data_IF_640510458123
#
_entry.id   IF_640510458123
#
_cell.length_a   1.000
_cell.length_b   1.000
_cell.length_c   1.000
_cell.angle_alpha   90.00
_cell.angle_beta   90.00
_cell.angle_gamma   90.00
#
_symmetry.space_group_name_H-M   'P 1'
#
loop_
_entity.id
_entity.type
_entity.pdbx_description
1 polymer ?
#
# COMPACT_ATOMS: atom_id res chain seq x y z
N UNK A 1 42.84 -45.62 -42.33
CA UNK A 1 42.04 -45.55 -41.34
C UNK A 1 41.36 -43.70 -41.29
N UNK A 2 40.37 -42.86 -41.38
CA UNK A 2 40.60 -41.82 -41.53
C UNK A 2 39.82 -41.08 -39.85
N UNK A 3 40.15 -40.19 -38.97
CA UNK A 3 39.95 -40.19 -37.83
C UNK A 3 37.97 -39.65 -37.90
N UNK A 4 37.90 -39.56 -36.45
CA UNK A 4 36.48 -38.72 -36.94
C UNK A 4 36.79 -37.83 -36.66
N UNK A 5 35.88 -36.67 -37.04
CA UNK A 5 35.67 -34.95 -36.69
C UNK A 5 34.86 -35.34 -35.74
N UNK A 6 35.01 -34.50 -34.43
CA UNK A 6 33.79 -34.06 -33.42
C UNK A 6 33.11 -33.15 -34.06
N UNK A 7 31.84 -32.73 -33.77
CA UNK A 7 30.92 -31.78 -34.35
C UNK A 7 30.73 -30.60 -32.84
N UNK A 8 30.75 -29.67 -32.61
CA UNK A 8 30.82 -29.09 -31.53
C UNK A 8 29.11 -28.62 -31.18
N UNK A 9 28.67 -29.32 -30.13
CA UNK A 9 27.34 -29.25 -29.53
C UNK A 9 27.30 -27.55 -29.34
N UNK A 10 26.14 -26.83 -29.87
CA UNK A 10 25.70 -25.89 -29.50
C UNK A 10 24.39 -25.55 -28.79
N UNK A 11 24.77 -25.42 -27.27
CA UNK A 11 24.38 -24.96 -26.15
C UNK A 11 23.38 -24.16 -26.44
N UNK A 12 21.50 -24.14 -26.82
CA UNK A 12 20.90 -22.82 -26.55
C UNK A 12 20.49 -22.90 -25.26
N UNK A 13 21.35 -21.66 -24.86
CA UNK A 13 20.88 -21.21 -23.74
C UNK A 13 19.30 -20.17 -23.72
N UNK A 14 18.23 -20.80 -23.31
CA UNK A 14 16.55 -20.19 -23.45
C UNK A 14 16.50 -19.28 -22.41
N UNK A 15 16.71 -17.92 -22.41
CA UNK A 15 16.61 -16.76 -21.50
C UNK A 15 14.70 -16.79 -21.55
N UNK A 16 14.52 -17.36 -20.41
CA UNK A 16 13.24 -17.30 -20.17
C UNK A 16 13.10 -15.77 -19.60
N UNK A 17 12.54 -14.98 -20.50
CA UNK A 17 11.98 -13.92 -19.98
C UNK A 17 10.99 -13.69 -19.18
N UNK A 18 11.48 -13.14 -17.53
CA UNK A 18 10.44 -13.23 -16.45
C UNK A 18 9.58 -11.77 -16.51
N UNK A 19 8.08 -12.44 -16.98
CA UNK A 19 7.12 -11.02 -17.39
C UNK A 19 6.99 -10.07 -16.25
N UNK A 20 7.05 -8.79 -16.51
CA UNK A 20 6.79 -8.06 -15.35
C UNK A 20 5.53 -8.29 -14.70
N UNK A 21 5.74 -8.55 -13.55
CA UNK A 21 4.47 -9.05 -12.37
C UNK A 21 3.80 -7.65 -12.06
N UNK A 22 2.37 -7.50 -12.98
CA UNK A 22 1.39 -6.79 -13.17
C UNK A 22 0.95 -6.70 -11.45
N UNK A 23 1.19 -5.52 -11.17
CA UNK A 23 0.86 -5.00 -9.93
C UNK A 23 -0.89 -5.36 -9.55
N UNK A 24 -1.26 -6.09 -8.33
CA UNK A 24 -2.41 -6.41 -8.64
C UNK A 24 -3.11 -5.06 -8.44
N UNK A 25 -4.77 -4.45 -9.26
CA UNK A 25 -5.12 -3.69 -8.89
C UNK A 25 -5.96 -3.48 -7.68
N UNK A 26 -5.92 -4.37 -6.97
CA UNK A 26 -6.59 -4.63 -5.60
C UNK A 26 -5.98 -5.64 -5.00
N UNK A 27 -5.83 -5.12 -3.77
CA UNK A 27 -5.27 -6.29 -2.23
C UNK A 27 -6.55 -7.18 -2.64
N UNK A 28 -6.20 -9.12 -2.21
CA UNK A 28 -6.72 -9.93 -1.25
C UNK A 28 -7.69 -9.48 -0.88
N UNK A 29 -9.18 -10.12 -1.26
CA UNK A 29 -10.34 -9.69 -0.12
C UNK A 29 -9.38 -10.48 1.20
N UNK A 30 -10.37 -9.79 2.22
CA UNK A 30 -9.90 -9.73 4.04
C UNK A 30 -10.66 -11.23 4.23
N UNK A 31 -9.96 -12.20 5.15
CA UNK A 31 -10.69 -13.29 5.83
C UNK A 31 -11.93 -12.88 6.64
N UNK A 32 -12.18 -11.98 7.15
CA UNK A 32 -13.56 -11.43 7.43
C UNK A 32 -13.73 -10.54 6.65
N UNK A 33 -15.13 -10.63 5.90
CA UNK A 33 -15.47 -9.55 4.88
C UNK A 33 -17.42 -9.42 5.28
N UNK A 34 -17.99 -8.39 5.97
CA UNK A 34 -19.26 -8.27 6.50
C UNK A 34 -20.24 -7.48 5.36
N UNK A 35 -21.45 -7.32 5.05
CA UNK A 35 -22.06 -6.41 4.65
C UNK A 35 -22.22 -6.10 3.59
N UNK A 36 -21.44 -7.05 2.28
CA UNK A 36 -21.72 -6.32 1.17
C UNK A 36 -20.73 -7.75 0.52
N UNK A 37 -21.03 -7.97 -1.01
CA UNK A 37 -20.89 -8.66 -1.74
C UNK A 37 -18.94 -8.24 -2.12
N UNK A 38 -18.12 -9.43 -2.29
CA UNK A 38 -16.64 -9.03 -3.18
C UNK A 38 -16.85 -8.13 -4.23
N UNK A 39 -17.57 -7.94 -4.97
CA UNK A 39 -17.76 -7.43 -6.18
C UNK A 39 -18.47 -6.10 -6.00
N UNK A 40 -18.59 -5.54 -4.80
CA UNK A 40 -19.58 -4.28 -4.57
C UNK A 40 -18.55 -3.69 -4.42
N UNK A 41 -19.06 -2.34 -5.21
CA UNK A 41 -17.64 -1.08 -5.97
C UNK A 41 -17.33 -0.48 -4.28
N UNK A 42 -17.94 -0.68 -3.36
CA UNK A 42 -17.67 0.00 -2.07
C UNK A 42 -16.41 -0.85 -1.25
N UNK A 43 -16.71 -2.28 -1.61
CA UNK A 43 -15.03 -3.26 -1.26
C UNK A 43 -13.97 -3.04 -2.35
N UNK A 44 -14.62 -2.60 -3.65
CA UNK A 44 -13.60 -2.64 -4.50
C UNK A 44 -12.86 -1.17 -4.83
N UNK A 45 -14.01 -0.11 -4.35
CA UNK A 45 -13.00 1.18 -4.03
C UNK A 45 -11.73 0.91 -2.68
N UNK A 46 -12.48 0.81 -1.69
CA UNK A 46 -11.33 0.06 -0.56
C UNK A 46 -10.23 -0.49 -0.66
N UNK A 47 -10.25 -1.91 -1.33
CA UNK A 47 -9.62 -2.68 -1.93
C UNK A 47 -8.13 -1.86 -2.82
N UNK A 48 -8.61 -1.24 -3.63
CA UNK A 48 -8.01 -0.31 -4.59
C UNK A 48 -7.09 0.70 -4.15
N UNK A 49 -7.52 1.34 -2.99
CA UNK A 49 -7.35 2.63 -2.15
C UNK A 49 -5.89 1.79 -1.16
N UNK A 50 -6.21 0.68 -0.72
CA UNK A 50 -5.36 -0.64 0.14
C UNK A 50 -4.08 -0.70 -0.86
N UNK A 51 -4.63 -1.23 -2.18
CA UNK A 51 -3.21 -1.51 -3.20
C UNK A 51 -2.13 -0.29 -3.71
N UNK A 52 -2.82 1.00 -3.37
CA UNK A 52 -2.23 1.87 -3.59
C UNK A 52 -1.00 2.29 -2.18
N UNK A 53 -1.81 2.01 -0.87
CA UNK A 53 -0.49 2.25 0.31
C UNK A 53 0.15 1.03 0.02
N UNK A 54 0.03 -0.16 -0.52
CA UNK A 54 1.11 -1.19 -0.53
C UNK A 54 2.07 -1.03 -1.51
N UNK A 55 1.65 -0.26 -3.03
CA UNK A 55 2.85 -0.28 -4.14
C UNK A 55 3.37 1.45 -4.14
N UNK A 56 2.49 1.95 -3.64
CA UNK A 56 2.71 3.51 -4.25
C UNK A 56 2.24 3.91 -5.33
N UNK A 57 1.32 2.96 -6.53
CA UNK A 57 1.33 3.45 -7.17
C UNK A 57 -0.09 4.53 -7.72
N UNK A 58 0.32 5.80 -8.02
CA UNK A 58 -0.21 6.88 -7.73
C UNK A 58 -1.61 6.85 -8.91
N UNK A 59 -1.52 5.79 -10.16
CA UNK A 59 -3.04 5.31 -10.74
C UNK A 59 -3.62 4.76 -10.01
N UNK A 60 -3.79 3.76 -8.84
CA UNK A 60 -4.18 3.46 -8.11
C UNK A 60 -5.03 4.58 -7.19
N UNK A 61 -4.57 5.17 -6.83
CA UNK A 61 -5.00 6.55 -5.75
C UNK A 61 -6.35 7.40 -6.46
N UNK A 62 -5.61 7.32 -7.46
CA UNK A 62 -6.53 8.31 -8.78
C UNK A 62 -7.82 7.91 -9.02
N UNK A 63 -7.64 6.02 -8.88
CA UNK A 63 -9.26 5.42 -9.45
C UNK A 63 -9.76 5.58 -8.31
N UNK A 64 -9.09 5.30 -7.50
CA UNK A 64 -9.91 4.23 -5.83
C UNK A 64 -10.65 6.48 -5.25
N UNK A 65 -9.94 7.40 -5.64
CA UNK A 65 -10.55 8.45 -4.62
C UNK A 65 -11.26 9.58 -5.64
N UNK A 66 -12.50 9.82 -5.37
CA UNK A 66 -13.01 11.32 -5.79
C UNK A 66 -12.02 12.24 -6.24
N UNK A 67 -13.00 13.49 -7.16
CA UNK A 67 -11.88 14.68 -7.51
C UNK A 67 -12.09 15.30 -6.75
N UNK A 68 -13.09 15.53 -5.65
CA UNK A 68 -13.33 15.82 -4.40
C UNK A 68 -12.84 15.90 -3.09
N UNK A 69 -12.07 14.25 -3.08
CA UNK A 69 -11.94 13.45 -2.15
C UNK A 69 -11.30 14.64 -0.71
N UNK A 70 -12.05 14.38 0.58
CA UNK A 70 -11.62 14.95 1.58
C UNK A 70 -11.33 13.87 2.93
N UNK A 71 -9.85 14.43 3.08
CA UNK A 71 -9.39 13.71 4.25
C UNK A 71 -10.12 14.73 5.54
N UNK A 72 -10.49 13.61 6.25
CA UNK A 72 -11.64 14.27 7.48
C UNK A 72 -10.42 14.20 8.61
N UNK A 73 -9.71 13.88 8.37
CA UNK A 73 -8.51 13.45 10.02
C UNK A 73 -7.34 14.10 9.51
N UNK A 74 -6.86 14.92 8.46
CA UNK A 74 -6.03 15.40 7.72
C UNK A 74 -4.91 16.28 8.82
N UNK A 75 -3.54 15.25 8.69
CA UNK A 75 -2.87 15.46 9.62
C UNK A 75 -1.98 16.79 9.62
N UNK A 76 -1.49 17.50 10.62
CA UNK A 76 -1.34 18.74 10.34
C UNK A 76 -0.44 18.91 9.06
N UNK A 77 0.11 20.27 8.39
CA UNK A 77 1.42 20.21 7.43
C UNK A 77 0.76 19.45 6.10
N UNK A 78 0.05 18.58 5.76
CA UNK A 78 -0.58 17.40 5.04
C UNK A 78 -1.72 18.30 3.76
N UNK A 79 -1.16 18.39 2.74
CA UNK A 79 -2.26 18.91 1.70
C UNK A 79 -3.56 18.11 1.63
N UNK A 80 -4.54 18.91 1.74
CA UNK A 80 -6.26 17.78 1.40
C UNK A 80 -6.24 17.30 0.14
N UNK A 81 -7.23 16.58 -0.67
CA UNK A 81 -7.61 15.81 -1.40
C UNK A 81 -6.59 15.02 -1.72
N UNK A 82 -6.12 14.45 -3.34
CA UNK A 82 -5.54 13.82 -3.45
C UNK A 82 -3.82 13.83 -3.28
N UNK A 83 -3.29 14.63 -2.80
CA UNK A 83 -1.92 15.18 -3.29
C UNK A 83 -1.34 14.38 -1.65
N UNK A 84 -2.18 14.82 -0.52
CA UNK A 84 -2.19 14.08 0.38
C UNK A 84 -1.87 12.64 0.59
N UNK A 85 -2.54 11.72 0.15
CA UNK A 85 -2.56 10.45 0.10
C UNK A 85 -0.79 10.16 -0.78
N UNK A 86 -0.24 10.78 -2.07
CA UNK A 86 0.51 10.67 -2.53
C UNK A 86 1.71 10.80 -1.79
N UNK A 87 1.59 12.04 -1.45
CA UNK A 87 2.83 12.98 -0.40
C UNK A 87 3.32 11.71 0.72
N UNK A 88 1.91 10.97 1.40
CA UNK A 88 2.45 10.68 2.35
C UNK A 88 3.07 9.27 1.88
N UNK A 89 2.32 8.81 1.23
CA UNK A 89 3.07 7.71 0.49
C UNK A 89 4.16 7.36 0.04
N UNK A 90 4.78 8.31 -0.61
CA UNK A 90 6.23 8.36 -0.92
C UNK A 90 7.33 8.41 0.06
N UNK A 91 6.70 9.59 0.88
CA UNK A 91 7.92 8.89 2.43
C UNK A 91 7.64 8.13 3.09
N UNK A 92 6.78 7.36 3.15
CA UNK A 92 6.52 5.76 3.67
C UNK A 92 7.37 4.99 2.95
N UNK A 93 6.97 5.11 1.35
CA UNK A 93 8.00 4.20 0.84
C UNK A 93 9.35 4.64 0.49
N UNK A 94 9.81 5.77 0.96
CA UNK A 94 11.13 5.88 1.04
C UNK A 94 11.85 5.73 2.32
N UNK A 95 10.95 5.61 3.35
CA UNK A 95 11.43 4.64 4.33
C UNK A 95 11.73 3.36 4.80
N UNK A 96 10.38 2.65 4.29
CA UNK A 96 10.02 1.35 4.05
C UNK A 96 9.59 0.47 2.95
N UNK A 97 11.02 0.67 1.87
CA UNK A 97 11.08 0.41 0.57
C UNK A 97 9.96 -1.11 0.51
N UNK A 98 10.35 -2.18 1.31
CA UNK A 98 9.58 -3.90 1.20
C UNK A 98 8.27 -3.70 2.05
N UNK A 99 7.66 -2.43 1.84
CA UNK A 99 6.23 -2.33 2.53
C UNK A 99 5.04 -3.29 2.20
N UNK A 100 4.33 -3.65 3.26
CA UNK A 100 3.69 -4.59 3.00
C UNK A 100 2.42 -4.31 3.52
N UNK A 101 1.03 -4.31 2.72
CA UNK A 101 -0.28 -4.22 3.36
C UNK A 101 -1.52 -5.05 2.76
N UNK A 102 -2.06 -5.31 4.96
CA UNK A 102 -3.30 -6.61 4.38
C UNK A 102 -4.39 -5.94 4.90
N UNK A 103 -5.22 -6.22 4.01
CA UNK A 103 -6.50 -5.81 4.87
C UNK A 103 -7.16 -7.38 5.71
N UNK A 104 -7.47 -6.78 7.36
CA UNK A 104 -7.31 -8.18 7.98
C UNK A 104 -9.21 -8.46 7.71
N UNK A 105 -9.69 -6.99 8.16
CA UNK A 105 -11.25 -6.83 8.31
C UNK A 105 -12.07 -5.90 7.42
N UNK A 106 -13.01 -6.49 7.20
CA UNK A 106 -13.86 -4.85 6.35
C UNK A 106 -15.45 -5.45 6.30
N UNK A 107 -15.77 -4.24 6.99
CA UNK A 107 -17.85 -3.86 7.48
C UNK A 107 -18.28 -3.04 6.55
N UNK A 108 -19.04 -3.34 5.81
CA UNK A 108 -19.70 -2.24 5.01
C UNK A 108 -21.10 -2.04 5.54
N UNK A 109 -21.43 -0.98 5.29
CA UNK A 109 -22.79 -0.73 6.10
C UNK A 109 -23.04 0.35 4.80
N UNK A 110 -23.81 0.45 3.95
CA UNK A 110 -24.66 0.85 2.66
C UNK A 110 -23.07 1.06 1.87
N UNK A 111 -23.17 2.80 1.86
CA UNK A 111 -21.85 3.55 1.22
C UNK A 111 -20.62 3.72 1.91
N UNK A 112 -21.00 3.15 3.09
CA UNK A 112 -19.86 3.55 3.78
C UNK A 112 -19.12 2.08 4.25
N UNK A 113 -17.46 2.21 4.52
CA UNK A 113 -16.66 0.83 4.93
C UNK A 113 -15.65 1.49 5.67
N UNK A 114 -15.41 0.50 6.67
CA UNK A 114 -14.44 0.27 7.62
C UNK A 114 -13.30 -0.84 7.25
N UNK A 115 -12.26 -0.66 7.45
CA UNK A 115 -11.11 -1.52 7.10
C UNK A 115 -10.19 -1.71 8.90
N UNK A 116 -9.87 -2.75 8.81
CA UNK A 116 -8.46 -3.19 9.56
C UNK A 116 -7.45 -3.51 8.96
N UNK A 117 -6.53 -2.48 8.76
CA UNK A 117 -4.93 -2.56 7.99
C UNK A 117 -3.95 -2.84 9.06
N UNK A 118 -3.19 -3.84 8.28
CA UNK A 118 -1.76 -4.26 8.64
C UNK A 118 -0.81 -3.87 7.93
N UNK A 119 -0.12 -3.22 8.35
CA UNK A 119 1.55 -2.34 7.68
C UNK A 119 2.55 -3.16 8.53
N UNK A 120 3.02 -4.02 7.74
CA UNK A 120 4.73 -4.17 7.93
C UNK A 120 6.01 -4.29 6.49
N UNK A 121 7.13 -3.87 7.14
CA UNK A 121 8.54 -4.00 6.56
C UNK A 121 9.27 -3.91 7.21
N UNK A 122 10.27 -3.58 6.37
CA UNK A 122 11.81 -2.95 7.23
C UNK A 122 12.27 -1.48 7.07
N UNK A 123 12.64 -0.61 7.60
CA UNK A 123 12.87 0.52 7.71
C UNK A 123 14.40 0.57 7.80
N UNK A 124 14.32 0.46 6.26
CA UNK A 124 15.88 0.78 5.80
C UNK A 124 16.24 2.09 4.70
N UNK A 125 15.23 3.03 4.78
CA UNK A 125 15.36 4.14 3.85
C UNK A 125 15.59 5.25 4.92
N UNK A 126 15.04 6.39 4.47
CA UNK A 126 15.01 7.77 5.28
C UNK A 126 13.95 8.07 5.43
N UNK A 127 13.65 8.37 6.62
CA UNK A 127 12.10 9.17 7.51
C UNK A 127 12.63 10.53 8.01
N UNK A 128 11.73 11.35 7.08
CA UNK A 128 12.15 12.79 7.49
C UNK A 128 11.29 12.90 8.75
N UNK A 129 11.88 13.56 9.91
CA UNK A 129 11.58 14.08 11.73
C UNK A 129 11.57 15.87 11.43
N UNK A 130 11.24 16.37 12.50
CA UNK A 130 11.39 17.53 12.73
C UNK A 130 12.95 17.96 13.01
N UNK A 131 13.88 17.27 13.68
CA UNK A 131 14.70 16.88 13.82
C UNK A 131 16.10 16.70 13.15
N UNK A 132 15.32 16.41 12.29
CA UNK A 132 16.36 15.93 10.91
C UNK A 132 15.92 14.54 10.36
N UNK A 133 16.79 14.09 9.09
CA UNK A 133 16.03 12.87 8.51
C UNK A 133 16.88 11.99 9.10
N UNK A 134 15.92 10.62 9.37
CA UNK A 134 16.50 9.24 10.46
C UNK A 134 16.79 8.40 8.95
N UNK A 135 17.81 7.73 9.54
CA UNK A 135 18.30 6.51 8.73
C UNK A 135 18.17 5.45 9.01
N UNK A 136 17.34 4.45 8.64
CA UNK A 136 16.80 3.14 8.91
C UNK A 136 17.75 2.27 8.93
N UNK A 137 17.48 1.59 10.30
CA UNK A 137 18.68 0.00 10.27
C UNK A 137 18.57 -1.08 10.63
N UNK A 138 17.01 -1.63 9.11
CA UNK A 138 16.67 -2.30 9.34
C UNK A 138 15.76 -2.71 10.40
N UNK A 139 15.20 -1.63 11.24
CA UNK A 139 14.21 -2.32 12.37
C UNK A 139 13.17 -2.72 11.54
N UNK A 140 12.21 -3.97 11.86
CA UNK A 140 10.85 -4.02 11.51
C UNK A 140 9.76 -3.02 11.81
N UNK A 141 9.08 -2.99 10.69
CA UNK A 141 7.94 -1.97 11.31
C UNK A 141 6.64 -3.10 10.92
N UNK A 142 5.46 -2.69 12.08
CA UNK A 142 4.49 -3.77 12.25
C UNK A 142 3.67 -3.24 12.85
N UNK A 143 2.96 -2.23 12.57
CA UNK A 143 1.58 -1.82 13.19
C UNK A 143 0.11 -1.54 12.44
N UNK A 144 -0.92 -1.75 13.05
CA UNK A 144 -2.09 -1.21 12.81
C UNK A 144 -2.67 -0.04 12.26
N UNK A 145 -3.97 0.16 11.10
CA UNK A 145 -4.77 1.06 11.33
C UNK A 145 -6.32 1.01 10.75
N UNK A 146 -6.88 1.92 11.26
CA UNK A 146 -8.35 1.66 11.16
C UNK A 146 -8.97 2.88 10.40
N UNK A 147 -9.40 2.40 9.08
CA UNK A 147 -9.94 3.80 8.19
C UNK A 147 -11.62 3.54 7.90
N UNK A 148 -12.26 4.81 7.45
CA UNK A 148 -13.48 4.34 7.09
C UNK A 148 -13.51 5.45 6.10
N UNK A 149 -14.01 4.92 5.28
CA UNK A 149 -14.39 5.48 3.80
C UNK A 149 -16.09 6.06 3.48
N UNK A 150 -16.91 6.93 3.37
CA UNK A 150 -17.24 6.92 2.67
C UNK A 150 -17.44 7.32 0.63
N UNK A 151 -17.91 6.32 0.15
CA UNK A 151 -17.89 5.86 -1.12
C UNK A 151 -18.80 6.32 -2.07
N UNK A 152 -18.91 7.22 -3.04
CA UNK A 152 -20.18 7.80 -3.98
C UNK A 152 -20.73 7.16 -4.96
N UNK A 153 -21.45 7.44 -5.37
CA UNK A 153 -21.98 6.34 -6.73
C UNK A 153 -21.36 5.81 -8.06
N UNK A 154 -20.05 6.89 -8.06
CA UNK A 154 -19.63 6.48 -9.22
C UNK A 154 -18.46 5.02 -8.73
N UNK A 155 -18.69 4.50 -7.65
CA UNK A 155 -17.12 3.72 -6.57
C UNK A 155 -16.07 4.08 -6.51
N UNK A 156 -16.24 5.47 -6.15
CA UNK A 156 -14.53 6.33 -5.27
C UNK A 156 -15.03 7.18 -4.36
N UNK A 157 -14.15 7.01 -3.48
CA UNK A 157 -14.16 6.89 -2.21
C UNK A 157 -14.07 8.99 -2.08
N UNK A 158 -14.77 9.10 -1.37
CA UNK A 158 -15.44 10.83 -1.11
C UNK A 158 -14.57 11.73 -0.43
N UNK A 159 -14.86 10.05 1.20
CA UNK A 159 -14.11 10.67 2.02
C UNK A 159 -13.60 9.72 2.80
N UNK A 160 -12.83 9.92 3.67
CA UNK A 160 -11.62 9.75 4.66
C UNK A 160 -11.63 9.82 6.13
N UNK A 161 -11.88 9.17 6.72
CA UNK A 161 -11.59 9.16 8.28
C UNK A 161 -10.91 7.82 8.99
N UNK A 162 -9.09 8.44 9.48
CA UNK A 162 -8.57 7.12 9.44
C UNK A 162 -7.58 7.42 11.38
N UNK A 163 -7.12 6.71 12.10
CA UNK A 163 -5.96 6.29 12.90
C UNK A 163 -5.60 5.39 12.46
N UNK A 164 -4.21 5.66 12.55
CA UNK A 164 -2.81 4.83 12.68
C UNK A 164 -2.45 4.30 13.87
N UNK A 165 -1.88 3.62 14.19
CA UNK A 165 -1.20 3.22 15.49
C UNK A 165 0.53 4.13 15.53
N UNK A 166 0.17 5.26 15.50
CA UNK A 166 1.56 6.23 15.52
C UNK A 166 2.35 6.59 16.51
N UNK A 167 1.59 5.84 17.77
CA UNK A 167 2.79 5.23 19.04
C UNK A 167 3.54 4.25 18.80
N UNK A 168 3.79 3.61 18.31
CA UNK A 168 3.51 1.99 17.80
C UNK A 168 4.81 2.62 16.50
N UNK A 169 4.49 2.94 15.81
CA UNK A 169 5.11 3.62 14.17
C UNK A 169 6.21 4.10 14.66
N UNK A 170 5.85 5.21 15.52
CA UNK A 170 6.92 6.21 16.04
C UNK A 170 7.93 5.71 16.95
N UNK A 171 8.09 4.95 17.79
CA UNK A 171 8.92 3.54 18.81
C UNK A 171 9.61 2.87 17.90
N UNK A 172 9.16 1.94 16.84
CA UNK A 172 10.12 1.26 15.60
C UNK A 172 10.80 1.98 14.92
N UNK A 173 10.58 3.44 14.78
CA UNK A 173 10.93 4.35 13.63
C UNK A 173 12.49 4.73 14.11
N UNK A 174 12.17 4.64 15.70
CA UNK A 174 13.00 4.75 16.88
C UNK A 174 13.32 6.87 17.05
N UNK A 175 12.04 7.24 16.22
CA UNK A 175 11.86 8.85 16.71
C UNK A 175 11.00 8.86 18.25
N UNK A 176 10.70 8.11 19.03
CA UNK A 176 10.06 8.05 20.84
C UNK A 176 10.99 7.18 21.29
N UNK A 177 11.43 7.48 22.04
CA UNK A 177 11.90 6.32 23.10
C UNK A 177 10.76 5.09 23.04
N UNK A 178 11.44 4.15 23.84
CA UNK A 178 10.61 2.59 24.12
C UNK A 178 9.66 3.00 25.42
#
# INVERSE_FOLDING_TARGET
>A
MPAPVLAPAILALSLLAAAPAQSATHLPLPAHLAGAAATDKVVLAARRFAAFWQSGDPALARQALADDFNDRTLPAGRPQGLAGPLQASDVFHAAVPDLQVAIEDMLVAGDRVTLRLHFTGRFTGVFPTPQGPLQGQGQAIDFHAFDLYQVNAQGRISDNWHLEDNLTLLRQLGVLAP
#
